data_IF_254440917053
#
_entry.id   IF_254440917053
#
_cell.length_a   1.000
_cell.length_b   1.000
_cell.length_c   1.000
_cell.angle_alpha   90.00
_cell.angle_beta   90.00
_cell.angle_gamma   90.00
#
_symmetry.space_group_name_H-M   'P 1'
#
loop_
_entity.id
_entity.type
_entity.pdbx_description
1 polymer ?
#
# COMPACT_ATOMS: atom_id res chain seq x y z
N UNK A 1 -56.99 -22.21 -10.83
CA UNK A 1 -56.86 -22.55 -11.94
C UNK A 1 -57.52 -22.12 -13.23
N UNK A 2 -56.74 -21.95 -14.31
CA UNK A 2 -57.06 -21.05 -15.25
C UNK A 2 -55.72 -19.60 -15.01
N UNK A 3 -54.91 -19.91 -16.08
CA UNK A 3 -54.52 -20.45 -16.92
C UNK A 3 -53.26 -19.04 -17.59
N UNK A 4 -52.00 -19.96 -18.07
CA UNK A 4 -51.25 -19.49 -18.58
C UNK A 4 -51.69 -19.02 -20.25
N UNK A 5 -51.16 -17.58 -20.45
CA UNK A 5 -50.81 -17.54 -21.52
C UNK A 5 -49.57 -16.32 -21.94
N UNK A 6 -48.70 -17.63 -22.40
CA UNK A 6 -47.05 -16.90 -22.82
C UNK A 6 -47.61 -16.57 -25.03
N UNK A 7 -47.94 -15.29 -24.82
CA UNK A 7 -47.06 -14.27 -26.24
C UNK A 7 -45.96 -13.59 -26.05
N UNK A 8 -45.11 -14.11 -27.67
CA UNK A 8 -43.99 -13.10 -27.71
C UNK A 8 -44.26 -11.80 -28.42
N UNK A 9 -43.51 -10.85 -27.84
CA UNK A 9 -43.12 -9.92 -29.32
C UNK A 9 -41.10 -9.67 -28.88
N UNK A 10 -40.85 -10.30 -29.38
CA UNK A 10 -39.47 -9.63 -30.26
C UNK A 10 -39.43 -8.14 -30.41
N UNK A 11 -38.49 -7.76 -29.79
CA UNK A 11 -38.08 -5.86 -30.07
C UNK A 11 -36.63 -5.92 -29.61
N UNK A 12 -35.59 -6.21 -30.27
CA UNK A 12 -34.28 -6.05 -30.41
C UNK A 12 -33.79 -4.70 -30.06
N UNK A 13 -33.63 -4.00 -28.90
CA UNK A 13 -32.93 -3.18 -28.66
C UNK A 13 -31.55 -3.48 -27.96
N UNK A 14 -30.27 -3.28 -28.52
CA UNK A 14 -29.17 -3.04 -27.93
C UNK A 14 -29.13 -1.67 -27.36
N UNK A 15 -28.94 -1.78 -26.13
CA UNK A 15 -28.71 -0.40 -25.01
C UNK A 15 -26.94 -0.60 -24.87
N UNK A 16 -26.36 -0.22 -25.91
CA UNK A 16 -25.16 0.46 -25.59
C UNK A 16 -24.85 0.80 -24.19
N UNK A 17 -24.60 0.52 -23.30
CA UNK A 17 -24.24 0.85 -21.72
C UNK A 17 -22.43 1.69 -21.95
N UNK A 18 -22.45 2.43 -23.18
CA UNK A 18 -21.10 3.24 -22.87
C UNK A 18 -21.33 4.24 -21.40
N UNK A 19 -21.43 3.75 -20.74
CA UNK A 19 -21.50 5.06 -19.34
C UNK A 19 -19.92 4.87 -19.53
N UNK A 20 -19.81 6.33 -20.29
CA UNK A 20 -18.19 6.66 -19.51
C UNK A 20 -18.73 7.43 -18.39
N UNK A 21 -17.68 6.60 -17.93
CA UNK A 21 -17.58 7.18 -16.58
C UNK A 21 -16.50 8.67 -16.15
N UNK A 22 -17.10 9.70 -16.21
CA UNK A 22 -16.34 10.92 -16.77
C UNK A 22 -16.49 10.91 -14.70
N UNK A 23 -15.45 10.84 -14.69
CA UNK A 23 -14.80 10.90 -13.01
C UNK A 23 -14.73 12.31 -13.08
N UNK A 24 -15.62 13.29 -12.57
CA UNK A 24 -15.36 14.70 -12.59
C UNK A 24 -14.29 15.12 -11.96
N UNK A 25 -13.47 15.84 -12.66
CA UNK A 25 -12.13 15.79 -12.21
C UNK A 25 -11.63 16.61 -10.89
N UNK A 26 -11.46 15.95 -9.78
CA UNK A 26 -11.39 16.60 -8.60
C UNK A 26 -10.71 17.57 -7.87
N UNK A 27 -11.24 18.64 -7.58
CA UNK A 27 -10.83 19.20 -7.33
C UNK A 27 -9.02 19.67 -7.39
N UNK A 28 -7.98 18.76 -6.43
CA UNK A 28 -6.69 18.10 -6.66
C UNK A 28 -6.23 18.26 -7.92
N UNK A 29 -6.44 17.66 -8.81
CA UNK A 29 -5.91 17.19 -10.14
C UNK A 29 -5.93 18.39 -10.96
N UNK A 30 -6.31 19.39 -10.92
CA UNK A 30 -6.23 20.67 -10.97
C UNK A 30 -5.26 21.34 -10.68
N UNK A 31 -4.82 21.27 -9.28
CA UNK A 31 -4.21 22.16 -8.80
C UNK A 31 -2.56 21.81 -8.42
N UNK A 32 -2.59 20.33 -8.63
CA UNK A 32 -1.22 19.45 -8.89
C UNK A 32 -1.08 19.30 -10.56
N UNK A 33 -0.95 19.78 -11.50
CA UNK A 33 -0.07 19.82 -12.78
C UNK A 33 1.02 20.23 -12.53
N UNK A 34 1.72 19.16 -12.10
CA UNK A 34 3.35 19.33 -11.65
C UNK A 34 3.77 19.12 -13.38
N UNK A 35 4.88 19.92 -13.77
CA UNK A 35 5.16 19.63 -14.93
C UNK A 35 6.24 18.42 -14.65
N UNK A 36 6.44 17.55 -15.97
CA UNK A 36 7.47 16.29 -15.51
C UNK A 36 8.64 17.18 -15.03
N UNK A 37 8.84 16.44 -13.38
CA UNK A 37 10.36 16.18 -12.99
C UNK A 37 11.42 15.45 -13.92
N UNK A 38 12.80 15.23 -14.47
CA UNK A 38 13.43 14.91 -15.01
C UNK A 38 13.45 13.73 -14.46
N UNK A 39 13.36 13.45 -13.16
CA UNK A 39 13.33 12.69 -11.88
C UNK A 39 12.81 12.74 -11.06
N UNK A 40 12.02 11.28 -11.08
CA UNK A 40 10.86 11.22 -9.64
C UNK A 40 11.11 11.07 -8.59
N UNK A 41 10.90 11.86 -7.19
CA UNK A 41 11.73 11.65 -5.71
C UNK A 41 10.90 10.30 -5.49
N UNK A 42 11.82 9.60 -4.94
CA UNK A 42 11.63 8.31 -4.14
C UNK A 42 10.66 8.26 -2.98
N UNK A 43 9.04 7.85 -3.04
CA UNK A 43 8.70 7.72 -1.85
C UNK A 43 8.50 6.12 -1.20
N UNK A 44 8.50 5.90 0.18
CA UNK A 44 8.72 4.64 0.44
C UNK A 44 7.73 4.28 1.19
N UNK A 45 6.56 3.83 1.08
CA UNK A 45 5.42 3.39 2.57
C UNK A 45 5.54 2.19 3.32
N UNK A 46 5.33 2.27 4.61
CA UNK A 46 4.92 1.33 5.42
C UNK A 46 3.47 0.30 4.51
N UNK A 47 3.05 -0.46 5.05
CA UNK A 47 1.85 -0.85 4.97
C UNK A 47 1.02 -1.04 6.36
N UNK A 48 1.55 -1.97 7.00
CA UNK A 48 0.67 -1.68 8.39
C UNK A 48 0.54 -0.34 9.30
N UNK A 49 -0.54 -0.07 9.50
CA UNK A 49 -1.12 0.96 10.02
C UNK A 49 -1.25 2.30 8.91
N UNK A 50 -0.76 2.40 7.78
CA UNK A 50 -0.65 3.39 6.87
C UNK A 50 -1.88 2.99 5.73
N UNK A 51 -1.61 2.07 5.34
CA UNK A 51 -2.65 1.12 3.87
C UNK A 51 -3.13 0.15 4.20
N UNK A 52 -2.96 -0.51 5.43
CA UNK A 52 -3.67 -1.55 5.86
C UNK A 52 -3.66 -1.20 7.72
N UNK A 53 -4.69 -2.34 7.85
CA UNK A 53 -5.05 -2.44 9.66
C UNK A 53 -4.84 -4.19 9.54
N UNK A 54 -3.94 -4.27 10.42
CA UNK A 54 -3.38 -6.34 11.09
C UNK A 54 -3.94 -5.90 12.73
N UNK A 55 -5.18 -7.17 12.87
CA UNK A 55 -5.48 -7.84 13.74
C UNK A 55 -5.14 -9.00 13.30
N UNK A 56 -4.52 -9.45 14.88
CA UNK A 56 -4.11 -10.95 15.22
C UNK A 56 -5.76 -11.28 15.62
N UNK A 57 -5.62 -12.70 14.79
CA UNK A 57 -7.09 -13.64 15.30
C UNK A 57 -7.33 -13.50 16.35
N UNK A 58 -6.37 -14.30 17.13
CA UNK A 58 -7.04 -14.23 18.37
C UNK A 58 -7.73 -13.35 19.13
N UNK A 59 -7.34 -11.70 18.65
CA UNK A 59 -7.79 -10.47 19.91
C UNK A 59 -9.20 -10.12 18.82
N UNK A 60 -9.44 -10.76 17.53
CA UNK A 60 -10.66 -10.76 17.03
C UNK A 60 -11.99 -11.40 17.71
N UNK A 61 -11.28 -12.60 18.45
CA UNK A 61 -12.74 -13.15 19.12
C UNK A 61 -13.47 -12.63 20.30
N UNK A 62 -12.49 -11.25 20.78
CA UNK A 62 -13.04 -10.41 21.55
C UNK A 62 -13.83 -9.27 21.43
N UNK A 63 -13.87 -8.74 19.80
CA UNK A 63 -14.52 -7.58 19.57
C UNK A 63 -16.16 -8.05 19.60
N UNK A 64 -16.63 -6.94 19.93
CA UNK A 64 -18.25 -6.69 19.94
C UNK A 64 -18.62 -7.20 18.26
N UNK A 65 -19.94 -7.58 18.18
CA UNK A 65 -20.86 -7.79 16.97
C UNK A 65 -21.06 -6.45 16.70
N UNK A 66 -21.27 -6.75 14.84
CA UNK A 66 -20.99 -7.64 13.75
C UNK A 66 -19.60 -7.71 13.51
N UNK A 67 -18.85 -8.90 13.35
CA UNK A 67 -17.41 -8.58 13.14
C UNK A 67 -16.78 -8.14 11.44
N UNK A 68 -16.34 -6.72 11.35
CA UNK A 68 -16.21 -6.19 10.28
C UNK A 68 -15.19 -7.83 9.16
N UNK A 69 -15.60 -8.00 8.05
CA UNK A 69 -15.05 -9.25 7.16
C UNK A 69 -13.68 -8.49 6.82
N UNK A 70 -12.65 -9.33 7.09
CA UNK A 70 -11.36 -8.85 6.65
C UNK A 70 -11.52 -8.87 4.66
N UNK A 71 -10.08 -8.22 4.10
CA UNK A 71 -9.95 -8.21 3.08
C UNK A 71 -9.16 -9.26 2.53
N UNK A 72 -8.26 -9.57 3.51
CA UNK A 72 -7.59 -10.38 3.36
C UNK A 72 -6.72 -11.26 4.37
N UNK A 73 -6.15 -12.76 4.68
CA UNK A 73 -5.16 -12.96 5.59
C UNK A 73 -4.28 -13.44 5.41
N UNK A 74 -3.49 -12.83 6.28
CA UNK A 74 -1.83 -13.10 6.26
C UNK A 74 -1.47 -14.11 7.48
N UNK A 75 -0.83 -15.19 7.20
CA UNK A 75 -0.83 -15.82 8.25
C UNK A 75 -1.83 -15.83 9.40
N UNK A 76 -1.13 -15.38 10.56
CA UNK A 76 -2.35 -15.45 11.97
C UNK A 76 -2.98 -14.25 11.86
N UNK A 77 -3.08 -13.16 10.58
CA UNK A 77 -3.50 -12.24 11.12
C UNK A 77 -4.32 -12.00 10.06
N UNK A 78 -5.86 -10.84 10.73
CA UNK A 78 -6.90 -10.30 9.40
C UNK A 78 -6.32 -9.11 9.37
N UNK A 79 -6.35 -8.93 7.94
CA UNK A 79 -6.15 -7.77 7.62
C UNK A 79 -7.32 -6.74 6.43
N UNK A 80 -7.21 -5.77 6.80
CA UNK A 80 -8.35 -4.53 6.33
C UNK A 80 -7.62 -3.73 5.89
N UNK A 81 -8.13 -3.11 4.55
CA UNK A 81 -7.44 -2.36 3.82
C UNK A 81 -8.01 -1.19 4.59
N UNK A 82 -7.33 0.38 4.35
CA UNK A 82 -7.55 1.74 4.75
C UNK A 82 -8.77 2.17 3.72
N UNK A 83 -9.69 2.94 3.89
CA UNK A 83 -10.35 3.35 2.89
C UNK A 83 -9.32 4.15 1.84
N UNK A 84 -10.15 4.42 0.70
CA UNK A 84 -8.97 4.98 -0.35
C UNK A 84 -7.45 4.87 -0.14
N UNK A 85 -7.26 3.40 0.41
CA UNK A 85 -5.68 3.50 0.19
C UNK A 85 -4.88 2.81 -1.47
N UNK A 86 -5.76 2.77 -2.40
CA UNK A 86 -5.69 2.17 -3.71
C UNK A 86 -5.81 3.68 -4.54
N UNK A 87 -6.48 4.44 -4.66
CA UNK A 87 -6.33 5.48 -4.99
C UNK A 87 -4.99 6.61 -4.48
N UNK A 88 -4.77 5.97 -3.06
CA UNK A 88 -3.58 7.18 -2.31
C UNK A 88 -2.51 6.40 -3.30
N UNK A 89 -2.13 5.03 -3.40
CA UNK A 89 -1.36 4.07 -3.74
C UNK A 89 -0.87 4.69 -5.12
N UNK A 90 -2.25 5.09 -5.76
CA UNK A 90 -2.54 5.38 -7.91
C UNK A 90 -1.86 6.90 -7.40
N UNK A 91 -2.39 7.90 -6.39
CA UNK A 91 -1.88 9.15 -6.99
C UNK A 91 -0.38 9.07 -6.80
N UNK A 92 0.40 8.41 -5.51
CA UNK A 92 1.80 8.30 -5.72
C UNK A 92 2.63 7.57 -6.68
N UNK A 93 1.76 6.51 -7.58
CA UNK A 93 2.29 6.62 -8.86
C UNK A 93 2.73 7.07 -9.71
N UNK A 94 1.41 8.57 -9.63
CA UNK A 94 1.72 9.31 -10.87
C UNK A 94 2.85 10.57 -10.75
N UNK A 95 3.19 10.38 -9.22
CA UNK A 95 4.06 11.77 -8.77
C UNK A 95 6.06 11.04 -8.29
N UNK A 96 5.47 9.96 -8.00
CA UNK A 96 6.60 9.16 -7.21
C UNK A 96 7.71 8.01 -7.44
N UNK A 97 9.00 7.52 -7.57
CA UNK A 97 9.46 6.19 -7.46
C UNK A 97 8.76 5.59 -6.49
N UNK A 98 7.93 4.59 -6.32
CA UNK A 98 7.28 4.08 -5.14
C UNK A 98 7.94 2.65 -4.80
N UNK A 99 8.38 2.62 -3.18
CA UNK A 99 8.95 1.55 -3.21
C UNK A 99 8.17 1.27 -1.65
N UNK A 100 7.51 -0.38 -1.82
CA UNK A 100 6.98 -0.98 -0.16
C UNK A 100 8.31 -1.25 0.78
N UNK A 101 8.07 -1.32 1.73
CA UNK A 101 9.01 -1.43 3.00
C UNK A 101 8.15 -2.20 3.94
N UNK A 102 7.78 -3.56 4.62
CA UNK A 102 7.30 -3.56 5.20
C UNK A 102 8.18 -4.28 6.43
N UNK A 103 7.39 -4.27 7.73
CA UNK A 103 8.32 -4.83 8.93
C UNK A 103 7.50 -6.66 8.69
N UNK A 104 6.78 -7.44 8.20
CA UNK A 104 6.51 -8.59 7.86
C UNK A 104 7.18 -9.23 7.02
N UNK A 105 7.30 -10.24 6.47
CA UNK A 105 7.79 -11.24 5.44
C UNK A 105 7.02 -10.98 4.34
N UNK A 106 8.42 -10.87 3.20
CA UNK A 106 7.85 -10.68 2.01
C UNK A 106 6.35 -11.52 1.29
N UNK A 107 6.39 -12.49 1.92
CA UNK A 107 5.17 -13.06 1.29
C UNK A 107 3.99 -12.91 1.53
N UNK A 108 3.84 -12.25 3.37
CA UNK A 108 2.83 -12.01 3.02
C UNK A 108 2.24 -10.33 3.13
N UNK A 109 3.44 -9.54 2.72
CA UNK A 109 3.14 -8.65 1.98
C UNK A 109 2.00 -8.21 0.69
N UNK A 110 3.35 -9.29 -0.02
CA UNK A 110 2.86 -9.62 -1.41
C UNK A 110 0.84 -9.74 -1.65
N UNK A 111 0.50 -11.14 -0.28
CA UNK A 111 -0.57 -10.85 -0.63
C UNK A 111 -1.40 -9.50 0.13
N UNK A 112 -0.87 -8.78 0.88
CA UNK A 112 -1.79 -7.80 1.02
C UNK A 112 -1.66 -6.79 -0.50
N UNK A 113 -0.67 -6.41 -0.88
CA UNK A 113 -0.74 -5.91 -2.09
C UNK A 113 -1.46 -6.39 -3.10
N UNK A 114 -1.27 -7.58 -3.14
CA UNK A 114 -2.58 -8.14 -4.49
C UNK A 114 -3.79 -7.52 -3.86
N UNK A 115 -4.41 -7.78 -2.64
CA UNK A 115 -5.62 -7.20 -2.38
C UNK A 115 -5.80 -6.04 -2.60
N UNK A 116 -4.47 -4.80 -2.08
CA UNK A 116 -5.05 -3.50 -2.19
C UNK A 116 -4.71 -2.86 -3.70
N UNK A 117 -4.68 -3.23 -4.53
CA UNK A 117 -4.37 -2.89 -6.17
C UNK A 117 -4.08 -4.08 -7.10
N UNK A 118 -4.18 -5.58 -6.97
CA UNK A 118 -4.06 -7.05 -7.52
C UNK A 118 -2.85 -7.06 -8.13
N UNK A 119 -2.63 -7.85 -8.95
CA UNK A 119 -1.56 -8.77 -9.27
C UNK A 119 -0.39 -8.00 -9.86
N UNK A 120 -0.92 -6.72 -10.85
CA UNK A 120 -0.20 -5.98 -11.35
C UNK A 120 0.89 -4.66 -10.41
N UNK A 121 0.23 -4.78 -8.79
CA UNK A 121 0.87 -3.72 -8.56
C UNK A 121 2.15 -3.83 -7.50
N UNK A 122 2.82 -5.30 -7.89
CA UNK A 122 3.91 -5.59 -7.33
C UNK A 122 5.06 -5.33 -8.52
N UNK A 123 4.64 -4.91 -10.12
CA UNK A 123 5.39 -5.05 -10.97
C UNK A 123 5.24 -3.47 -10.96
N UNK A 124 4.66 -2.80 -10.37
CA UNK A 124 4.62 -1.17 -10.64
C UNK A 124 5.37 -0.51 -9.41
N UNK A 125 5.80 -1.29 -8.66
CA UNK A 125 6.88 -0.99 -7.51
C UNK A 125 8.54 -0.81 -8.35
N UNK A 126 9.01 0.27 -7.59
CA UNK A 126 10.18 -0.24 -7.51
C UNK A 126 10.72 -0.71 -6.62
N UNK A 127 10.71 -1.44 -5.54
CA UNK A 127 11.03 -2.57 -4.75
C UNK A 127 9.59 -2.56 -3.75
N UNK A 128 9.59 -4.49 -3.43
CA UNK A 128 9.13 -4.55 -2.47
C UNK A 128 9.89 -5.31 -1.08
N UNK A 129 9.80 -4.58 0.39
CA UNK A 129 11.16 -5.19 0.76
C UNK A 129 10.13 -5.95 2.28
N UNK A 130 10.37 -6.54 2.79
CA UNK A 130 9.92 -7.61 4.07
C UNK A 130 10.81 -6.98 5.16
N UNK A 131 10.60 -8.14 6.32
CA UNK A 131 11.26 -7.72 7.50
C UNK A 131 12.71 -8.19 7.25
N UNK A 132 13.36 -9.23 6.12
CA UNK A 132 14.46 -8.93 5.67
C UNK A 132 15.31 -8.47 5.55
N UNK A 133 14.89 -6.83 5.00
CA UNK A 133 15.49 -5.98 4.78
C UNK A 133 15.53 -4.80 5.99
N UNK A 134 15.13 -5.21 7.38
CA UNK A 134 14.78 -4.25 8.42
C UNK A 134 15.78 -4.83 8.84
N UNK A 135 16.46 -3.55 10.45
CA UNK A 135 17.77 -4.27 11.27
C UNK A 135 16.41 -4.52 12.43
N UNK A 136 16.79 -5.95 12.90
CA UNK A 136 16.65 -5.94 14.35
C UNK A 136 17.35 -5.39 15.71
N UNK A 137 16.54 -4.67 16.56
CA UNK A 137 16.99 -3.69 17.21
C UNK A 137 17.49 -4.33 18.67
N UNK A 138 16.89 -5.70 18.56
CA UNK A 138 17.20 -6.99 19.49
C UNK A 138 16.57 -6.17 20.71
N UNK A 139 15.39 -5.12 20.91
CA UNK A 139 14.48 -4.76 21.78
C UNK A 139 12.87 -5.47 21.32
N UNK A 140 11.97 -5.38 22.28
CA UNK A 140 10.69 -5.20 21.73
C UNK A 140 9.91 -4.25 22.17
N UNK A 141 8.25 -3.79 21.01
CA UNK A 141 8.14 -2.60 21.86
C UNK A 141 7.04 -2.36 22.91
N UNK A 142 7.56 -1.84 24.07
CA UNK A 142 6.71 -1.73 25.01
C UNK A 142 5.40 -2.38 25.42
N UNK A 143 4.91 -2.01 24.30
CA UNK A 143 3.61 -2.60 24.42
C UNK A 143 3.14 -4.07 24.72
N UNK A 144 4.14 -4.36 23.41
CA UNK A 144 4.19 -6.31 23.49
C UNK A 144 5.39 -6.62 23.46
N UNK A 145 5.57 -7.04 24.52
CA UNK A 145 6.70 -7.89 24.76
C UNK A 145 7.69 -8.86 23.36
N UNK A 146 6.59 -9.39 23.06
CA UNK A 146 6.81 -10.50 21.78
C UNK A 146 6.63 -9.97 20.45
N UNK A 147 6.66 -8.99 20.36
CA UNK A 147 7.01 -8.14 18.63
C UNK A 147 7.99 -7.03 18.70
N UNK A 148 9.17 -8.08 18.52
CA UNK A 148 10.82 -7.23 17.64
C UNK A 148 10.22 -5.68 17.33
N UNK A 149 10.95 -4.86 17.74
CA UNK A 149 11.12 -3.69 16.94
C UNK A 149 12.10 -3.76 15.68
N UNK A 150 11.75 -3.75 14.57
CA UNK A 150 12.64 -3.80 13.24
C UNK A 150 12.47 -1.99 12.81
N UNK A 151 14.09 -1.75 12.70
CA UNK A 151 14.30 -0.03 12.09
C UNK A 151 14.70 -0.63 10.68
N UNK A 152 14.26 0.61 10.09
CA UNK A 152 14.76 0.77 9.27
C UNK A 152 15.31 1.71 8.07
N UNK A 153 16.10 1.36 7.38
CA UNK A 153 17.84 2.38 7.61
C UNK A 153 17.84 2.55 5.72
N UNK A 154 16.91 4.01 5.10
CA UNK A 154 17.03 4.61 3.78
C UNK A 154 18.32 4.35 3.17
N UNK A 155 19.61 3.94 3.94
CA UNK A 155 21.16 3.79 3.68
C UNK A 155 20.83 3.17 2.79
N UNK A 156 20.28 1.74 2.92
CA UNK A 156 20.26 0.08 2.46
C UNK A 156 19.75 0.68 0.83
N UNK A 157 18.58 1.33 1.24
CA UNK A 157 18.49 1.78 -0.41
C UNK A 157 19.22 2.46 -1.20
N UNK A 158 19.83 3.67 -0.66
CA UNK A 158 20.17 4.45 -1.31
C UNK A 158 21.69 4.15 -1.65
N UNK A 159 22.38 2.85 -0.94
CA UNK A 159 23.38 2.48 -1.39
C UNK A 159 23.41 1.06 -2.36
N UNK A 160 22.07 0.76 -2.84
CA UNK A 160 21.68 -0.43 -3.51
C UNK A 160 22.38 -1.28 -3.03
N UNK A 161 21.73 -2.01 -1.65
CA UNK A 161 22.02 -2.51 -1.29
C UNK A 161 21.85 -4.38 -1.55
N UNK A 162 21.09 -4.19 -2.70
CA UNK A 162 20.63 -5.22 -4.02
C UNK A 162 20.61 -4.38 -5.24
N UNK A 163 21.31 -5.25 -6.34
CA UNK A 163 21.63 -4.77 -7.58
C UNK A 163 20.23 -4.60 -7.90
N UNK A 164 19.38 -5.66 -8.19
CA UNK A 164 18.35 -5.51 -9.10
C UNK A 164 17.55 -3.97 -8.57
N UNK A 165 17.77 -3.36 -7.53
CA UNK A 165 16.83 -1.90 -7.55
C UNK A 165 16.93 -0.91 -9.09
N UNK A 166 15.87 -0.58 -9.63
CA UNK A 166 16.02 -0.08 -10.85
C UNK A 166 16.68 1.31 -11.11
N UNK A 167 17.34 2.31 -10.42
CA UNK A 167 18.04 3.12 -10.33
C UNK A 167 19.87 3.02 -10.07
N UNK A 168 20.65 3.90 -10.20
CA UNK A 168 21.68 3.92 -10.10
C UNK A 168 22.21 4.43 -8.43
N UNK A 169 23.30 4.04 -8.18
CA UNK A 169 24.08 4.56 -6.66
C UNK A 169 24.15 5.88 -6.70
N UNK A 170 23.75 6.67 -5.57
CA UNK A 170 23.82 8.12 -5.76
C UNK A 170 22.31 8.43 -6.82
N UNK A 171 21.75 8.13 -7.09
CA UNK A 171 20.49 8.80 -7.76
C UNK A 171 19.17 8.86 -6.43
N UNK A 172 19.33 8.48 -5.65
CA UNK A 172 18.63 8.82 -4.29
C UNK A 172 19.69 8.39 -3.21
N UNK A 173 19.48 9.66 -2.29
CA UNK A 173 19.76 10.11 -0.86
C UNK A 173 18.53 10.97 -0.27
N UNK A 174 19.08 11.10 0.99
CA UNK A 174 17.94 12.17 2.06
C UNK A 174 17.19 13.37 1.13
N UNK A 175 18.06 13.91 0.17
CA UNK A 175 17.47 14.96 -0.16
C UNK A 175 15.90 15.02 -1.05
N UNK A 176 16.34 13.27 -1.64
CA UNK A 176 14.63 13.31 -2.40
C UNK A 176 14.07 11.65 -2.08
N UNK A 177 15.01 11.26 -1.25
CA UNK A 177 13.64 10.21 -0.68
C UNK A 177 12.82 10.73 0.58
N UNK A 178 12.02 9.73 0.73
CA UNK A 178 10.70 9.98 1.88
C UNK A 178 10.20 8.42 2.64
N UNK A 179 10.51 8.66 3.94
CA UNK A 179 9.79 7.51 4.56
C UNK A 179 9.09 7.68 4.97
N UNK A 180 7.34 7.20 4.57
CA UNK A 180 6.38 7.37 5.37
C UNK A 180 5.96 5.90 6.47
N UNK A 181 6.37 5.92 7.65
CA UNK A 181 5.94 4.92 8.40
C UNK A 181 5.02 5.38 9.92
N UNK A 182 3.80 4.48 9.96
CA UNK A 182 3.07 5.10 11.12
C UNK A 182 3.69 4.60 12.39
N UNK A 183 5.03 3.77 12.44
CA UNK A 183 5.60 3.15 14.57
C UNK A 183 6.75 4.26 14.14
N UNK A 184 5.98 5.42 15.30
CA UNK A 184 7.59 6.23 15.40
C UNK A 184 9.26 5.48 15.21
N UNK A 185 9.32 4.42 16.22
CA UNK A 185 10.81 3.99 16.70
C UNK A 185 11.12 3.18 14.93
N UNK A 186 10.66 2.77 14.45
CA UNK A 186 10.61 2.41 13.18
C UNK A 186 11.71 3.63 11.95
N UNK A 187 11.48 4.64 12.21
CA UNK A 187 12.06 5.55 11.19
C UNK A 187 13.17 5.96 12.17
N UNK A 188 13.59 5.73 13.20
CA UNK A 188 14.78 6.22 14.04
C UNK A 188 16.19 6.70 13.48
N UNK A 189 16.51 5.62 12.21
CA UNK A 189 17.72 5.63 11.78
C UNK A 189 17.71 7.19 10.48
N UNK A 190 16.57 7.35 10.13
CA UNK A 190 16.36 8.27 9.38
C UNK A 190 16.25 9.58 9.95
N UNK A 191 16.72 10.26 8.66
CA UNK A 191 16.96 12.13 9.41
C UNK A 191 15.51 12.31 9.10
N UNK A 192 14.71 13.39 10.64
CA UNK A 192 13.95 14.31 10.27
C UNK A 192 13.57 14.82 9.45
N UNK A 193 12.37 14.86 8.78
CA UNK A 193 11.85 15.64 7.34
C UNK A 193 12.08 17.14 8.64
N UNK A 194 12.60 18.03 7.89
CA UNK A 194 12.94 18.97 8.61
C UNK A 194 11.32 19.65 7.55
N UNK A 195 11.04 20.36 8.06
CA UNK A 195 9.60 21.47 7.66
C UNK A 195 10.27 22.62 6.96
N UNK A 196 9.41 22.29 5.48
CA UNK A 196 9.96 23.82 5.09
C UNK A 196 9.42 24.81 5.27
#
# INVERSE_FOLDING_TARGET
MADLKVVTNHSNENYNDDASDSESELPWKKRFKMAPTPRRKLLVLCLGGLLVNRVYIRHRRSAPAPPLNPDVYTGSFAVFKRPFCTDFIKFCFERFELGIWSATVECNTEAVLKCIGGSEMKTKLAFVWGREECIDSGIACQRNSQKPLFLKDLRRVWEKKYLDLPWRRGQYSQSNTLLICVDPPTSLLNPVTKPF
#
